data_IF_745698264439
#
_entry.id   IF_745698264439
#
_cell.length_a   1.000
_cell.length_b   1.000
_cell.length_c   1.000
_cell.angle_alpha   90.00
_cell.angle_beta   90.00
_cell.angle_gamma   90.00
#
_symmetry.space_group_name_H-M   'P 1'
#
loop_
_entity.id
_entity.type
_entity.pdbx_description
1 polymer ?
#
# COMPACT_ATOMS: atom_id res chain seq x y z
N UNK A 1 -3.84 9.71 -22.08
CA UNK A 1 -3.49 8.33 -21.45
C UNK A 1 -3.41 7.92 -19.98
N UNK A 2 -3.34 6.57 -19.37
CA UNK A 2 -3.50 6.18 -17.97
C UNK A 2 -2.24 5.15 -17.90
N UNK A 3 -2.12 5.16 -16.47
CA UNK A 3 -0.77 4.14 -15.94
C UNK A 3 -1.05 3.61 -14.88
N UNK A 4 -0.06 2.51 -14.41
CA UNK A 4 -0.79 1.83 -13.40
C UNK A 4 0.66 1.74 -12.81
N UNK A 5 0.13 1.83 -11.39
CA UNK A 5 1.70 2.06 -10.81
C UNK A 5 1.72 1.49 -9.51
N UNK A 6 2.77 0.20 -8.69
CA UNK A 6 2.69 0.30 -7.59
C UNK A 6 3.95 0.81 -6.75
N UNK A 7 3.90 1.40 -5.97
CA UNK A 7 5.25 2.45 -5.96
C UNK A 7 5.66 1.74 -4.24
N UNK A 8 4.98 1.27 -3.61
CA UNK A 8 4.96 0.68 -2.00
C UNK A 8 5.59 -0.82 -2.28
N UNK A 9 6.76 -0.98 -2.37
CA UNK A 9 7.22 -1.82 -2.93
C UNK A 9 8.63 -2.61 -1.36
N UNK A 10 9.01 -3.66 -1.18
CA UNK A 10 10.41 -3.74 -0.84
C UNK A 10 11.29 -4.93 -1.57
N UNK A 11 12.26 -4.72 -1.33
CA UNK A 11 13.25 -5.55 -1.66
C UNK A 11 14.09 -6.27 -0.99
N UNK A 12 14.58 -7.66 -1.88
CA UNK A 12 15.25 -8.79 -0.78
C UNK A 12 16.20 -8.19 0.80
N UNK A 13 16.65 -7.19 0.88
CA UNK A 13 17.31 -6.70 1.52
C UNK A 13 16.58 -5.46 3.15
N UNK A 14 14.94 -5.53 2.73
CA UNK A 14 13.89 -5.37 3.71
C UNK A 14 13.69 -6.61 4.68
N UNK A 15 13.08 -6.51 6.03
CA UNK A 15 13.60 -7.42 6.82
C UNK A 15 11.41 -7.97 6.44
N UNK A 16 11.52 -9.23 6.64
CA UNK A 16 10.80 -10.22 6.38
C UNK A 16 10.04 -10.22 4.44
N UNK A 17 11.16 -10.14 4.00
CA UNK A 17 11.31 -10.06 2.44
C UNK A 17 11.66 -11.55 2.07
N UNK A 18 10.95 -11.37 0.59
CA UNK A 18 11.78 -12.78 -0.03
C UNK A 18 12.88 -12.57 -0.56
N UNK A 19 13.88 -13.47 -0.60
CA UNK A 19 14.61 -13.45 -1.16
C UNK A 19 14.90 -13.41 -2.81
N UNK A 20 13.22 -13.37 -3.20
CA UNK A 20 13.60 -13.80 -5.23
C UNK A 20 13.08 -11.83 -5.30
N UNK A 21 13.04 -10.84 -4.58
CA UNK A 21 12.58 -9.41 -4.67
C UNK A 21 13.76 -9.30 -5.30
N UNK A 22 14.11 -9.24 -6.29
CA UNK A 22 15.39 -8.76 -6.95
C UNK A 22 14.60 -8.00 -8.22
N UNK A 23 15.81 -7.59 -8.68
CA UNK A 23 15.14 -5.82 -9.90
C UNK A 23 14.79 -6.74 -11.42
N UNK A 24 15.66 -7.77 -11.72
CA UNK A 24 15.34 -8.46 -12.18
C UNK A 24 13.99 -9.40 -12.35
N UNK A 25 13.19 -9.86 -11.51
CA UNK A 25 12.39 -10.77 -11.10
C UNK A 25 10.95 -9.63 -10.85
N UNK A 26 11.78 -8.54 -10.21
CA UNK A 26 10.58 -7.55 -10.22
C UNK A 26 9.57 -6.69 -11.39
N UNK A 27 10.47 -6.90 -12.70
CA UNK A 27 10.21 -6.54 -13.66
C UNK A 27 9.51 -7.66 -14.59
N UNK A 28 10.23 -8.56 -14.17
CA UNK A 28 9.38 -9.79 -14.69
C UNK A 28 8.02 -9.90 -14.42
N UNK A 29 7.68 -9.63 -12.93
CA UNK A 29 6.23 -10.41 -12.63
C UNK A 29 5.80 -8.90 -12.55
N UNK A 30 6.31 -7.46 -12.92
CA UNK A 30 5.36 -6.15 -13.35
C UNK A 30 4.67 -6.83 -14.63
N UNK A 31 5.16 -7.12 -15.57
CA UNK A 31 4.74 -8.04 -16.89
C UNK A 31 3.16 -8.75 -16.95
N UNK A 32 4.00 -9.57 -16.21
CA UNK A 32 2.88 -10.79 -16.25
C UNK A 32 1.58 -10.12 -14.97
N UNK A 33 1.92 -8.85 -13.89
CA UNK A 33 0.82 -7.83 -13.11
C UNK A 33 0.03 -7.36 -14.05
N UNK A 34 0.63 -6.61 -15.51
CA UNK A 34 0.75 -5.41 -16.22
C UNK A 34 0.43 -4.39 -15.09
N UNK A 35 1.70 -4.04 -14.61
CA UNK A 35 2.14 -2.74 -14.20
C UNK A 35 3.00 -1.73 -14.70
N UNK A 36 3.03 -0.71 -15.14
CA UNK A 36 3.96 -0.38 -15.85
C UNK A 36 4.75 0.54 -15.42
N UNK A 37 4.83 0.78 -13.99
CA UNK A 37 5.66 1.58 -12.83
C UNK A 37 5.65 1.37 -11.95
N UNK A 38 6.91 1.31 -11.60
CA UNK A 38 7.37 0.24 -10.26
C UNK A 38 8.12 1.09 -9.80
N UNK A 39 7.98 1.32 -8.13
CA UNK A 39 8.89 1.86 -6.88
C UNK A 39 10.66 1.30 -6.87
N UNK A 40 11.74 1.81 -7.23
CA UNK A 40 12.83 0.28 -7.30
C UNK A 40 13.07 0.06 -5.34
N UNK A 41 12.41 0.73 -4.87
CA UNK A 41 12.07 -0.05 -3.35
C UNK A 41 13.68 0.29 -2.60
N UNK A 42 13.60 0.79 -1.27
CA UNK A 42 14.53 0.16 -0.56
C UNK A 42 16.10 0.87 -0.85
N UNK A 43 16.35 2.17 -1.82
CA UNK A 43 17.24 2.85 -2.55
C UNK A 43 18.40 3.11 -1.32
N UNK A 44 17.54 3.29 0.10
CA UNK A 44 18.44 3.69 1.28
C UNK A 44 19.87 2.56 1.58
N UNK A 45 19.44 1.08 1.46
CA UNK A 45 20.51 -0.25 1.54
C UNK A 45 21.69 -0.32 0.62
N UNK A 46 22.81 0.06 0.82
CA UNK A 46 23.91 0.55 0.13
C UNK A 46 24.26 -0.81 -1.04
N UNK A 47 24.01 -2.01 -0.39
CA UNK A 47 24.21 -3.22 -1.91
C UNK A 47 22.90 -3.06 -2.30
N UNK A 48 21.61 -2.36 -2.11
CA UNK A 48 20.48 -2.76 -3.45
C UNK A 48 20.55 -1.27 -4.24
N UNK A 49 20.94 -0.14 -3.41
CA UNK A 49 21.81 0.54 -4.31
C UNK A 49 22.59 0.48 -5.41
N UNK A 50 23.53 0.36 -4.98
CA UNK A 50 24.63 -0.31 -6.16
C UNK A 50 23.90 -1.47 -7.12
N UNK A 51 23.14 -2.39 -6.97
CA UNK A 51 22.48 -2.97 -7.85
C UNK A 51 21.82 -2.00 -8.58
N UNK A 52 20.88 -1.09 -8.34
CA UNK A 52 20.16 -0.25 -8.55
C UNK A 52 20.69 0.67 -9.42
N UNK A 53 22.00 0.57 -9.13
CA UNK A 53 23.26 1.90 -10.21
C UNK A 53 23.85 1.46 -11.80
N UNK A 54 23.76 -0.44 -11.27
CA UNK A 54 24.21 -0.76 -11.76
C UNK A 54 23.15 -1.46 -13.31
N UNK A 55 22.23 -1.03 -12.67
CA UNK A 55 20.76 -2.39 -13.42
C UNK A 55 19.52 -1.28 -13.90
N UNK A 56 19.76 0.38 -13.37
CA UNK A 56 18.74 1.05 -14.05
C UNK A 56 19.11 2.15 -14.60
N UNK A 57 18.63 2.29 -16.11
CA UNK A 57 18.76 2.80 -17.47
C UNK A 57 17.98 4.44 -16.89
N UNK A 58 18.87 5.72 -17.01
CA UNK A 58 17.81 6.64 -17.09
C UNK A 58 16.48 6.87 -18.54
N UNK A 59 15.46 6.52 -18.32
CA UNK A 59 14.59 7.05 -19.05
C UNK A 59 13.94 8.39 -19.88
N UNK A 60 13.57 8.77 -18.43
CA UNK A 60 12.31 9.72 -18.56
C UNK A 60 13.20 10.70 -17.35
N UNK A 61 12.80 12.34 -17.46
CA UNK A 61 13.02 12.98 -16.18
C UNK A 61 12.75 12.27 -15.02
N UNK A 62 13.94 11.83 -14.07
CA UNK A 62 13.16 11.26 -12.62
C UNK A 62 13.31 9.76 -12.95
N UNK A 63 12.51 9.25 -13.85
CA UNK A 63 12.44 7.88 -14.29
C UNK A 63 13.41 7.09 -14.57
N UNK A 64 13.80 5.71 -14.94
CA UNK A 64 14.10 4.34 -15.35
C UNK A 64 14.11 3.36 -15.78
N UNK A 65 14.23 2.68 -16.50
CA UNK A 65 13.86 1.39 -17.04
C UNK A 65 15.14 0.65 -17.09
N UNK A 66 14.00 -0.44 -16.62
CA UNK A 66 14.69 -2.06 -16.67
C UNK A 66 13.99 -3.16 -17.19
N UNK A 67 14.61 -3.95 -18.30
CA UNK A 67 13.83 -4.87 -19.23
C UNK A 67 12.32 -4.61 -19.88
N UNK A 68 12.46 -3.08 -19.90
CA UNK A 68 11.05 -2.49 -20.61
C UNK A 68 9.54 -2.14 -19.28
N UNK A 69 10.34 -2.56 -18.36
CA UNK A 69 9.33 -1.80 -16.78
C UNK A 69 9.77 -0.56 -16.61
N UNK A 70 8.89 0.73 -16.43
CA UNK A 70 9.46 1.94 -15.80
C UNK A 70 9.67 1.85 -14.15
N UNK A 71 10.46 2.26 -13.57
CA UNK A 71 10.95 2.85 -12.13
C UNK A 71 10.82 4.24 -11.82
N UNK A 72 10.30 4.21 -10.85
CA UNK A 72 10.84 5.57 -10.15
C UNK A 72 11.94 4.97 -8.78
N UNK A 73 12.45 6.14 -8.06
CA UNK A 73 13.95 5.48 -7.29
C UNK A 73 13.00 5.54 -5.86
N UNK A 74 12.56 5.27 -4.93
CA UNK A 74 11.33 5.08 -3.90
C UNK A 74 12.36 4.75 -2.67
N UNK A 75 11.64 4.54 -1.45
CA UNK A 75 11.85 3.70 -0.20
C UNK A 75 10.95 4.54 0.62
N UNK A 76 10.81 3.01 1.70
CA UNK A 76 10.16 3.54 2.88
C UNK A 76 10.48 3.96 3.73
N UNK A 77 10.55 5.13 4.64
CA UNK A 77 11.34 4.92 5.75
C UNK A 77 10.37 5.61 7.07
N UNK A 78 10.84 4.54 8.55
CA UNK A 78 10.37 3.97 9.57
C UNK A 78 10.66 5.50 10.38
N UNK A 79 9.87 6.74 10.46
CA UNK A 79 10.31 7.46 11.77
C UNK A 79 9.74 6.73 13.02
N UNK A 80 10.57 7.13 13.94
CA UNK A 80 10.49 6.35 15.49
C UNK A 80 10.91 7.61 16.49
N UNK A 81 10.13 8.72 17.41
CA UNK A 81 10.33 9.27 18.19
C UNK A 81 9.81 9.54 18.76
N UNK A 82 9.87 10.47 20.08
CA UNK A 82 8.63 11.56 21.14
C UNK A 82 8.14 12.40 20.74
N UNK A 83 6.67 13.00 20.87
CA UNK A 83 6.61 13.88 20.48
C UNK A 83 4.86 13.88 21.29
N UNK A 84 4.67 15.12 22.36
CA UNK A 84 3.67 14.93 23.30
C UNK A 84 3.91 14.23 24.35
N UNK A 85 4.95 13.81 24.49
CA UNK A 85 4.69 12.37 26.22
C UNK A 85 4.57 11.04 25.14
N UNK A 86 4.19 10.91 24.29
CA UNK A 86 4.57 9.41 23.37
C UNK A 86 4.90 9.33 22.30
N UNK A 87 5.49 7.96 22.41
CA UNK A 87 6.04 7.28 21.15
C UNK A 87 5.49 7.63 19.92
N UNK A 88 6.05 8.29 18.99
CA UNK A 88 5.12 8.20 17.57
C UNK A 88 5.81 7.45 16.53
N UNK A 89 5.08 6.45 15.99
CA UNK A 89 6.08 5.49 15.32
C UNK A 89 4.91 6.13 13.27
N UNK A 90 5.66 6.33 12.52
CA UNK A 90 5.53 6.78 11.45
C UNK A 90 5.57 6.31 9.96
N UNK A 91 5.77 5.51 9.45
CA UNK A 91 6.12 5.18 7.59
C UNK A 91 6.02 6.04 6.64
N UNK A 92 7.16 6.45 6.09
CA UNK A 92 6.93 7.35 5.14
C UNK A 92 7.52 6.66 3.92
N UNK A 93 6.69 6.95 2.50
CA UNK A 93 7.05 6.81 1.26
C UNK A 93 8.05 7.91 0.71
N UNK A 94 8.98 7.97 0.43
CA UNK A 94 9.64 8.89 0.10
C UNK A 94 10.56 8.74 -1.87
N UNK A 95 10.14 9.12 -2.48
CA UNK A 95 10.71 9.46 -3.77
C UNK A 95 11.50 10.68 -4.25
N UNK A 96 12.55 10.12 -5.26
CA UNK A 96 13.75 11.05 -5.20
C UNK A 96 13.70 11.11 -6.56
N UNK A 97 14.08 12.39 -7.27
CA UNK A 97 13.92 12.71 -8.74
C UNK A 97 15.22 12.15 -9.20
N UNK A 98 16.41 11.75 -8.64
CA UNK A 98 17.78 10.74 -9.33
C UNK A 98 18.50 10.35 -8.41
N UNK A 99 19.77 10.00 -8.87
CA UNK A 99 20.70 9.29 -7.66
C UNK A 99 20.78 10.03 -7.01
N UNK A 100 21.16 11.95 -7.74
CA UNK A 100 22.04 12.50 -6.68
C UNK A 100 21.10 12.98 -5.48
N UNK A 101 20.03 12.87 -5.68
CA UNK A 101 19.19 13.17 -4.33
C UNK A 101 19.30 12.04 -3.30
N UNK A 102 19.10 11.22 -3.97
CA UNK A 102 19.42 9.52 -3.06
C UNK A 102 20.57 9.82 -2.52
N UNK A 103 21.85 9.89 -2.74
CA UNK A 103 23.04 10.25 -2.41
C UNK A 103 23.12 11.12 -1.30
N UNK A 104 22.67 11.93 -1.25
CA UNK A 104 22.14 13.33 -0.34
C UNK A 104 21.14 12.91 0.65
N UNK A 105 19.93 12.08 0.27
CA UNK A 105 19.04 11.30 1.49
C UNK A 105 19.98 10.52 2.22
N UNK A 106 20.37 9.68 2.18
CA UNK A 106 21.30 8.58 2.21
C UNK A 106 22.38 9.43 3.46
N UNK A 107 22.93 10.72 3.17
CA UNK A 107 24.08 10.91 3.86
C UNK A 107 23.28 11.85 4.94
N UNK A 108 22.10 12.34 4.71
CA UNK A 108 21.28 13.12 5.89
C UNK A 108 21.03 12.06 6.72
N UNK A 109 20.56 10.42 6.29
CA UNK A 109 20.24 9.86 7.09
C UNK A 109 21.20 9.29 8.11
N UNK A 110 22.13 8.89 7.13
CA UNK A 110 23.71 8.70 8.51
C UNK A 110 24.09 9.44 9.26
N UNK A 111 24.12 11.00 9.04
CA UNK A 111 24.11 11.87 9.71
C UNK A 111 22.78 12.00 10.98
N UNK A 112 21.67 11.40 10.98
CA UNK A 112 20.80 11.16 11.99
C UNK A 112 21.08 9.89 12.31
N UNK A 113 22.18 9.43 12.24
CA UNK A 113 22.52 7.78 13.29
C UNK A 113 21.93 6.61 12.51
N UNK A 114 21.00 6.29 11.50
CA UNK A 114 20.14 5.55 10.95
C UNK A 114 21.45 3.73 10.44
N UNK A 115 21.04 3.30 10.77
CA UNK A 115 21.67 2.09 9.99
C UNK A 115 21.08 1.56 8.94
N UNK A 116 21.72 1.79 7.85
CA UNK A 116 21.62 1.76 6.07
C UNK A 116 22.00 0.33 5.67
N UNK A 117 22.55 -0.50 6.10
CA UNK A 117 22.91 -1.85 5.63
C UNK A 117 22.65 -2.86 6.74
N UNK A 118 21.00 -2.59 7.32
CA UNK A 118 20.27 -3.57 8.28
C UNK A 118 19.34 -3.97 7.41
N UNK A 119 18.28 -2.94 7.68
CA UNK A 119 17.24 -2.95 6.86
C UNK A 119 16.89 -1.99 5.85
N UNK A 120 16.52 -2.62 4.43
CA UNK A 120 15.81 -1.90 3.67
C UNK A 120 15.22 -0.57 3.99
N UNK A 121 14.11 -0.86 5.01
CA UNK A 121 13.66 0.11 5.81
C UNK A 121 14.07 0.94 6.76
N UNK A 122 14.96 1.60 6.73
CA UNK A 122 15.35 2.05 8.31
C UNK A 122 14.69 2.83 9.21
N UNK A 123 15.00 2.86 10.41
CA UNK A 123 14.85 3.69 11.19
C UNK A 123 15.17 4.56 11.41
N UNK A 124 14.38 5.90 11.43
CA UNK A 124 14.91 7.42 11.76
C UNK A 124 14.37 8.35 13.02
N UNK A 125 15.54 8.70 14.02
CA UNK A 125 14.97 9.25 14.88
C UNK A 125 14.13 10.36 14.62
N UNK A 126 13.89 10.99 14.10
CA UNK A 126 13.52 12.32 13.54
C UNK A 126 12.15 12.44 13.37
N UNK A 127 11.49 13.38 13.91
CA UNK A 127 9.80 13.88 13.59
C UNK A 127 9.67 13.73 11.91
N UNK A 128 8.28 13.23 11.65
CA UNK A 128 7.67 13.09 10.26
C UNK A 128 7.89 14.76 9.63
N UNK A 129 8.17 15.61 10.21
CA UNK A 129 8.02 17.13 10.10
C UNK A 129 9.18 17.39 10.00
N UNK A 130 10.04 17.36 10.65
CA UNK A 130 11.75 17.74 10.15
C UNK A 130 12.01 16.69 9.06
N UNK A 131 11.75 15.37 9.17
CA UNK A 131 12.51 14.04 8.11
C UNK A 131 11.79 14.96 6.58
N UNK A 132 10.62 15.43 6.74
CA UNK A 132 9.63 16.33 5.04
C UNK A 132 10.62 17.56 4.96
N UNK A 133 10.96 18.07 6.40
CA UNK A 133 11.82 19.70 5.48
C UNK A 133 13.07 18.90 5.23
N UNK A 134 13.82 18.10 5.70
CA UNK A 134 15.35 17.88 5.11
C UNK A 134 15.25 17.07 3.69
N UNK A 135 14.65 16.32 3.53
CA UNK A 135 14.32 15.55 1.89
C UNK A 135 13.80 16.97 0.76
N UNK A 136 13.21 17.68 1.41
CA UNK A 136 13.04 18.82 0.45
C UNK A 136 14.03 20.15 0.34
N UNK A 137 14.90 20.07 1.73
CA UNK A 137 15.81 20.78 1.16
C UNK A 137 17.07 20.25 0.81
N UNK A 138 16.95 18.72 0.63
CA UNK A 138 18.02 18.29 -0.10
C UNK A 138 17.63 18.62 -1.89
N UNK A 139 16.06 18.42 -2.05
CA UNK A 139 15.68 18.42 -2.93
C UNK A 139 14.32 18.34 -3.17
N UNK A 140 13.89 19.67 -3.59
CA UNK A 140 12.74 20.39 -3.80
C UNK A 140 11.62 18.94 -4.56
N UNK A 141 11.80 18.92 -5.25
CA UNK A 141 11.24 17.65 -6.27
C UNK A 141 11.28 16.38 -5.81
N UNK A 142 11.53 16.07 -4.31
CA UNK A 142 11.48 14.89 -3.62
C UNK A 142 10.08 15.23 -2.87
N UNK A 143 9.21 13.51 -3.31
CA UNK A 143 7.82 13.63 -2.88
C UNK A 143 7.69 12.66 -1.31
N UNK A 144 6.84 12.74 -0.47
CA UNK A 144 6.22 12.47 0.77
C UNK A 144 5.26 11.80 0.84
N UNK A 145 4.96 10.48 0.92
CA UNK A 145 3.61 10.30 1.28
C UNK A 145 3.76 9.38 2.41
N UNK A 146 2.49 9.54 3.19
CA UNK A 146 2.48 9.11 4.75
C UNK A 146 1.85 7.67 3.79
N UNK A 147 2.70 6.09 4.34
CA UNK A 147 2.62 4.69 3.65
C UNK A 147 1.16 4.49 4.96
N UNK A 148 0.32 3.64 4.78
CA UNK A 148 -0.60 2.61 4.97
C UNK A 148 -1.46 3.23 6.35
N UNK A 149 -2.30 4.21 6.39
CA UNK A 149 -2.01 5.62 7.17
C UNK A 149 -2.80 5.32 8.12
N UNK A 150 -3.56 4.05 8.14
CA UNK A 150 -4.32 3.28 9.51
C UNK A 150 -4.01 2.48 10.00
N UNK A 151 -2.62 1.08 9.86
CA UNK A 151 -2.44 0.75 10.54
C UNK A 151 -1.67 1.07 11.87
N UNK A 152 -2.37 0.15 13.04
CA UNK A 152 -2.12 0.74 14.32
C UNK A 152 -1.15 0.74 15.28
N UNK A 153 0.17 0.39 14.67
CA UNK A 153 1.33 0.72 14.66
C UNK A 153 1.88 1.12 13.41
N UNK A 154 2.78 2.05 12.85
CA UNK A 154 3.17 2.80 12.05
C UNK A 154 2.48 3.59 11.37
N UNK A 155 1.32 3.31 11.46
CA UNK A 155 0.51 4.06 10.15
C UNK A 155 0.13 5.71 11.20
N UNK A 156 0.19 6.63 10.57
CA UNK A 156 -0.21 8.01 10.30
C UNK A 156 -1.04 8.20 11.38
N UNK A 157 -2.31 7.71 10.92
CA UNK A 157 -3.51 7.70 11.62
C UNK A 157 -3.71 6.39 12.64
N UNK A 158 -2.45 5.46 12.97
CA UNK A 158 -3.20 4.39 13.56
C UNK A 158 -3.30 4.52 15.03
N UNK A 159 -4.13 3.81 15.85
CA UNK A 159 -4.60 3.78 17.39
C UNK A 159 -3.43 3.49 18.12
N UNK A 160 -2.50 3.04 17.45
CA UNK A 160 -1.30 3.27 18.88
C UNK A 160 0.07 3.90 18.80
N UNK A 161 0.47 4.30 17.74
CA UNK A 161 1.32 4.71 17.61
C UNK A 161 1.15 6.39 16.57
N UNK A 162 0.24 6.74 16.03
CA UNK A 162 -0.05 7.67 15.36
C UNK A 162 -0.54 8.89 16.20
N UNK A 163 -1.21 9.78 15.03
CA UNK A 163 -1.87 10.89 15.32
C UNK A 163 -3.38 11.15 15.03
N UNK A 164 -3.87 12.71 15.30
CA UNK A 164 -5.73 12.43 14.82
C UNK A 164 -5.63 12.93 13.58
N UNK A 165 -4.53 13.94 13.54
CA UNK A 165 -5.11 14.76 11.84
C UNK A 165 -3.45 15.18 11.43
N UNK A 166 -3.48 15.22 10.28
CA UNK A 166 -1.83 15.49 9.88
C UNK A 166 -1.31 16.71 10.41
N UNK A 167 -1.45 17.59 10.39
CA UNK A 167 -1.33 19.31 11.17
C UNK A 167 -0.58 18.45 12.98
N UNK A 168 -1.12 17.78 13.03
CA UNK A 168 0.01 17.57 14.44
C UNK A 168 0.78 16.46 14.09
N UNK A 169 1.43 15.79 12.82
CA UNK A 169 2.10 14.81 12.79
C UNK A 169 3.47 15.56 12.15
N UNK A 170 3.17 16.59 11.03
CA UNK A 170 3.49 17.30 9.91
C UNK A 170 3.60 18.81 10.20
N UNK A 171 2.84 19.45 10.82
CA UNK A 171 3.08 21.06 11.26
C UNK A 171 3.12 21.98 10.08
N UNK A 172 3.76 22.66 9.83
CA UNK A 172 3.74 23.58 8.57
C UNK A 172 4.44 22.72 7.52
N UNK A 173 4.68 21.28 7.55
CA UNK A 173 5.21 20.83 6.51
C UNK A 173 3.43 20.23 5.66
N UNK A 174 2.75 19.83 6.29
CA UNK A 174 1.67 19.57 5.81
C UNK A 174 0.93 20.08 4.49
N UNK A 175 1.17 20.82 4.10
CA UNK A 175 1.36 22.11 2.31
C UNK A 175 1.95 20.89 1.68
N UNK A 176 3.08 20.37 1.97
CA UNK A 176 3.77 19.28 1.18
C UNK A 176 3.81 18.32 1.42
N UNK A 177 2.68 17.40 1.80
CA UNK A 177 1.95 15.88 1.78
C UNK A 177 0.56 15.80 0.75
N UNK A 178 0.51 16.02 -0.41
CA UNK A 178 -0.13 15.60 -1.62
C UNK A 178 -1.25 15.02 -1.58
N UNK A 179 -0.51 13.42 -0.69
CA UNK A 179 -1.37 12.47 -0.97
C UNK A 179 -1.55 11.18 0.39
N UNK A 180 -2.25 10.76 0.74
CA UNK A 180 -1.93 9.59 1.78
C UNK A 180 -2.01 8.10 0.87
N UNK A 181 -1.70 7.32 1.95
CA UNK A 181 -1.87 5.73 1.00
C UNK A 181 -2.75 4.70 2.05
N UNK A 182 -3.67 4.51 1.64
CA UNK A 182 -4.85 3.36 2.24
C UNK A 182 -4.32 2.38 3.05
N UNK A 183 -3.46 1.69 2.19
CA UNK A 183 -2.63 0.22 2.80
C UNK A 183 -3.87 -0.42 2.91
N UNK A 184 -3.00 -1.92 2.80
CA UNK A 184 -4.30 -3.08 2.80
C UNK A 184 -5.19 -3.10 4.55
N UNK A 185 -5.19 -1.86 4.67
CA UNK A 185 -6.27 -1.65 6.17
C UNK A 185 -7.48 -0.93 5.98
N UNK A 186 -7.64 0.07 5.21
CA UNK A 186 -8.54 1.09 4.36
C UNK A 186 -8.78 0.73 2.88
N UNK A 187 -9.68 1.45 2.50
CA UNK A 187 -10.54 1.51 1.51
C UNK A 187 -10.36 3.10 0.95
N UNK A 188 -10.49 3.73 -0.50
CA UNK A 188 -10.97 5.42 -0.73
C UNK A 188 -12.39 5.59 0.48
N UNK A 189 -13.43 5.11 0.60
CA UNK A 189 -14.54 5.08 0.88
C UNK A 189 -14.18 5.57 2.78
N UNK A 190 -13.36 4.74 3.58
CA UNK A 190 -13.22 5.04 4.52
C UNK A 190 -12.34 5.86 4.92
N UNK A 191 -12.15 6.70 4.27
CA UNK A 191 -10.64 7.96 4.11
C UNK A 191 -11.81 9.37 3.91
N UNK A 192 -12.68 9.22 2.72
CA UNK A 192 -13.47 10.20 2.39
C UNK A 192 -14.50 10.66 3.58
N UNK A 193 -14.43 10.33 4.15
CA UNK A 193 -15.41 10.69 5.66
C UNK A 193 -14.23 11.21 6.99
N UNK A 194 -13.09 11.42 6.33
CA UNK A 194 -11.95 11.85 7.93
C UNK A 194 -11.44 13.28 7.29
N UNK A 195 -12.37 14.64 7.97
CA UNK A 195 -11.58 16.06 7.46
C UNK A 195 -10.56 16.24 7.70
N UNK A 196 -9.74 15.31 8.06
CA UNK A 196 -7.96 15.68 8.62
C UNK A 196 -7.24 15.16 7.13
N UNK A 197 -8.65 14.45 6.34
CA UNK A 197 -7.95 14.08 4.82
C UNK A 197 -8.18 15.10 3.51
N UNK A 198 -9.12 15.94 4.09
CA UNK A 198 -9.64 16.68 3.12
C UNK A 198 -8.25 17.53 2.01
N UNK A 199 -8.49 17.31 0.72
CA UNK A 199 -7.86 17.93 -0.60
C UNK A 199 -6.67 17.15 -0.49
N UNK A 200 -6.73 15.96 -0.08
CA UNK A 200 -5.30 15.16 -0.08
C UNK A 200 -6.04 13.92 -1.32
N UNK A 201 -5.07 13.65 -2.33
CA UNK A 201 -5.09 12.80 -2.96
C UNK A 201 -5.20 11.28 -2.18
N UNK A 202 -6.04 10.20 -2.51
CA UNK A 202 -5.81 8.83 -2.06
C UNK A 202 -5.43 7.75 -2.86
N UNK A 203 -3.93 7.28 -2.48
CA UNK A 203 -3.30 6.68 -3.38
C UNK A 203 -3.62 4.86 -2.63
N UNK A 204 -3.57 3.92 -3.51
CA UNK A 204 -3.03 2.54 -2.78
C UNK A 204 -1.85 1.74 -3.37
N UNK A 205 -1.11 1.22 -3.30
CA UNK A 205 0.05 0.23 -3.20
C UNK A 205 0.23 -0.65 -2.39
N UNK A 206 0.87 -1.96 -2.56
CA UNK A 206 0.98 -3.21 -2.53
C UNK A 206 1.41 -3.80 -1.01
N UNK A 207 2.50 -2.38 -0.91
CA UNK A 207 2.99 -2.71 0.35
C UNK A 207 4.05 -4.57 0.32
N UNK A 208 4.38 -5.08 -1.17
CA UNK A 208 4.60 -6.35 -1.34
C UNK A 208 6.40 -6.44 -0.84
N UNK A 209 5.63 -7.41 -0.08
CA UNK A 209 7.38 -8.26 0.67
C UNK A 209 7.40 -9.65 -0.01
N UNK A 210 6.58 -9.79 -1.12
CA UNK A 210 6.94 -11.09 -1.96
C UNK A 210 6.62 -10.83 -3.24
N UNK A 211 7.20 -11.62 -4.72
CA UNK A 211 6.82 -11.35 -5.67
C UNK A 211 5.41 -11.30 -6.26
N UNK A 212 4.52 -12.99 -5.70
CA UNK A 212 3.18 -12.88 -5.91
C UNK A 212 2.30 -11.65 -5.25
N UNK A 213 2.75 -10.85 -4.64
CA UNK A 213 1.69 -9.73 -3.60
C UNK A 213 2.13 -7.88 -4.14
N UNK A 214 2.81 -8.11 -5.47
CA UNK A 214 3.20 -6.88 -6.20
C UNK A 214 1.28 -6.52 -6.94
N UNK A 215 1.19 -5.31 -6.62
CA UNK A 215 0.02 -4.78 -7.49
C UNK A 215 -1.10 -5.29 -7.24
N UNK A 216 -1.38 -5.78 -5.78
CA UNK A 216 -2.37 -6.66 -5.17
C UNK A 216 -3.40 -5.32 -4.80
N UNK A 217 -2.88 -4.07 -4.32
CA UNK A 217 -3.25 -2.97 -4.52
C UNK A 217 -2.73 -1.93 -5.46
N UNK A 218 -3.05 -1.26 -6.18
CA UNK A 218 -2.23 -0.45 -7.00
C UNK A 218 -3.48 0.80 -7.65
N UNK A 219 -2.28 2.23 -7.95
CA UNK A 219 -3.14 3.35 -8.44
C UNK A 219 -2.94 3.48 -10.27
N UNK A 220 -4.30 3.70 -10.49
CA UNK A 220 -4.22 4.28 -12.02
C UNK A 220 -4.00 5.62 -12.28
N UNK A 221 -2.84 6.57 -12.36
CA UNK A 221 -3.00 8.05 -12.87
C UNK A 221 -2.95 8.27 -13.71
N UNK A 222 -3.99 9.34 -14.59
CA UNK A 222 -4.18 9.96 -15.55
C UNK A 222 -2.91 10.66 -16.01
N UNK A 223 -2.95 10.79 -17.38
CA UNK A 223 -1.57 11.32 -18.04
C UNK A 223 0.01 10.10 -18.46
N UNK A 224 1.10 11.01 -18.93
CA UNK A 224 1.71 9.66 -19.58
C UNK A 224 3.27 9.45 -18.33
N UNK A 225 3.11 8.19 -17.71
CA UNK A 225 4.60 7.82 -17.07
C UNK A 225 5.79 8.65 -17.00
N UNK A 226 5.74 9.56 -16.18
CA UNK A 226 6.99 10.65 -15.76
C UNK A 226 7.07 11.23 -14.46
N UNK A 227 8.35 11.32 -13.85
CA UNK A 227 8.25 11.92 -12.23
C UNK A 227 7.60 13.03 -12.55
N UNK A 228 7.93 14.42 -13.04
CA UNK A 228 6.25 15.06 -13.33
C UNK A 228 5.42 15.30 -13.24
N UNK A 229 4.95 14.10 -13.94
CA UNK A 229 3.44 13.84 -13.57
C UNK A 229 2.33 13.08 -13.36
N UNK A 230 3.75 12.26 -12.26
CA UNK A 230 3.66 11.57 -11.05
C UNK A 230 3.52 12.44 -10.10
N UNK A 231 4.32 13.48 -9.66
CA UNK A 231 4.11 14.38 -8.36
C UNK A 231 2.99 15.54 -9.00
N UNK A 232 2.43 15.98 -9.98
CA UNK A 232 1.46 16.45 -10.30
C UNK A 232 0.41 15.74 -10.13
N UNK A 233 0.16 14.09 -10.26
CA UNK A 233 -0.69 13.42 -10.28
C UNK A 233 -1.12 13.26 -8.86
N UNK A 234 -0.12 12.95 -7.81
CA UNK A 234 -0.50 13.32 -6.36
C UNK A 234 -0.99 14.52 -5.86
N UNK A 235 -0.74 15.51 -6.30
CA UNK A 235 -0.70 16.63 -6.18
C UNK A 235 -2.30 17.75 -6.42
N UNK A 236 -2.64 17.13 -7.64
CA UNK A 236 -3.67 17.96 -8.01
C UNK A 236 -5.03 16.26 -8.38
N UNK A 237 -4.98 15.16 -7.85
CA UNK A 237 -5.65 14.00 -7.52
C UNK A 237 -5.72 13.71 -9.17
N UNK A 238 -4.72 13.83 -10.08
CA UNK A 238 -4.94 13.04 -11.14
C UNK A 238 -4.90 11.48 -11.48
N UNK A 239 -5.60 11.07 -10.38
CA UNK A 239 -5.67 9.08 -10.51
C UNK A 239 -6.98 9.29 -10.74
N UNK A 240 -6.96 7.81 -11.90
CA UNK A 240 -8.42 7.86 -12.49
C UNK A 240 -9.10 6.89 -11.94
N UNK A 241 -8.42 5.84 -10.92
CA UNK A 241 -8.76 4.86 -10.06
C UNK A 241 -7.77 4.32 -8.98
N UNK A 242 -8.15 3.38 -8.30
CA UNK A 242 -7.68 2.63 -7.39
C UNK A 242 -8.01 1.31 -7.82
N UNK A 243 -7.06 0.22 -7.28
CA UNK A 243 -7.43 -0.99 -7.12
C UNK A 243 -6.80 -1.20 -5.79
N UNK A 244 -7.68 -1.88 -4.81
CA UNK A 244 -7.75 -2.24 -3.61
C UNK A 244 -7.82 -3.74 -2.72
N UNK A 245 -7.52 -4.06 -2.03
CA UNK A 245 -7.81 -4.85 -1.37
C UNK A 245 -8.71 -4.95 -0.95
N UNK A 246 -9.28 -6.37 -0.17
CA UNK A 246 -10.30 -5.86 1.03
C UNK A 246 -10.19 -5.76 2.42
N UNK A 247 -10.32 -4.57 2.91
CA UNK A 247 -9.70 -4.34 4.05
C UNK A 247 -10.16 -5.13 5.35
N UNK A 248 -11.60 -5.95 4.80
CA UNK A 248 -11.75 -6.84 5.90
C UNK A 248 -11.05 -8.08 6.11
N UNK A 249 -10.00 -8.18 4.63
CA UNK A 249 -9.01 -9.50 5.62
C UNK A 249 -7.73 -8.62 6.12
N UNK A 250 -7.36 -7.69 6.70
CA UNK A 250 -6.81 -6.85 7.31
C UNK A 250 -6.86 -7.58 8.67
N UNK A 251 -5.52 -7.76 8.80
CA UNK A 251 -5.20 -8.88 10.61
C UNK A 251 -5.94 -7.47 11.65
N UNK A 252 -6.22 -6.52 11.58
CA UNK A 252 -6.82 -4.91 12.54
C UNK A 252 -7.60 -4.93 12.17
N UNK A 253 -8.49 -5.49 10.93
CA UNK A 253 -9.80 -5.00 10.34
C UNK A 253 -10.78 -4.38 12.13
N UNK A 254 -11.28 -5.27 12.70
CA UNK A 254 -12.12 -5.12 13.63
C UNK A 254 -11.53 -4.94 15.18
N UNK A 255 -12.12 -4.32 15.90
CA UNK A 255 -11.92 -4.64 17.57
C UNK A 255 -11.78 -5.82 17.97
N UNK A 256 -10.69 -6.07 18.80
CA UNK A 256 -10.93 -7.37 19.10
C UNK A 256 -9.88 -8.21 20.39
N UNK A 257 -9.95 -9.07 20.53
CA UNK A 257 -8.99 -9.85 21.75
C UNK A 257 -8.88 -11.02 21.42
N UNK A 258 -7.92 -11.47 20.51
CA UNK A 258 -7.93 -12.77 19.48
C UNK A 258 -7.49 -14.14 20.52
N UNK A 259 -6.80 -14.03 22.09
CA UNK A 259 -6.50 -14.97 22.84
C UNK A 259 -8.10 -15.22 23.58
N UNK A 260 -8.75 -14.79 23.29
CA UNK A 260 -10.23 -14.83 24.15
C UNK A 260 -11.89 -14.58 23.06
N UNK A 261 -10.81 -14.96 21.57
CA UNK A 261 -11.85 -15.29 20.50
C UNK A 261 -12.95 -13.93 20.54
N UNK A 262 -12.80 -13.08 21.25
CA UNK A 262 -13.33 -11.48 21.39
C UNK A 262 -12.99 -10.92 19.95
N UNK A 263 -14.14 -10.25 19.09
CA UNK A 263 -14.35 -9.48 17.99
C UNK A 263 -15.20 -8.48 18.31
N UNK A 264 -15.16 -7.29 18.13
CA UNK A 264 -16.60 -6.06 18.18
C UNK A 264 -16.19 -5.31 16.99
N UNK A 265 -17.41 -5.34 16.31
CA UNK A 265 -17.53 -3.91 15.61
C UNK A 265 -17.69 -2.61 16.07
N UNK A 266 -17.32 -1.58 15.36
CA UNK A 266 -17.40 -0.01 16.14
C UNK A 266 -18.49 -0.12 16.58
N UNK A 267 -19.53 -0.31 16.35
CA UNK A 267 -21.17 0.09 17.68
C UNK A 267 -20.66 -0.83 18.31
N UNK A 268 -20.64 -2.06 18.80
CA UNK A 268 -20.12 -2.63 20.10
C UNK A 268 -18.70 -2.27 20.38
N UNK A 269 -18.07 -1.92 20.02
CA UNK A 269 -17.13 -1.01 21.11
C UNK A 269 -17.49 -0.11 21.52
N UNK A 270 -17.96 1.26 21.22
CA UNK A 270 -18.83 1.89 21.89
C UNK A 270 -19.91 1.53 23.50
N UNK A 271 -20.37 0.98 22.66
CA UNK A 271 -21.29 0.30 24.00
C UNK A 271 -20.71 -0.66 24.90
N UNK A 272 -19.89 -1.63 24.52
CA UNK A 272 -19.15 -2.43 25.83
C UNK A 272 -18.12 -1.90 26.05
N UNK A 273 -17.57 -1.10 25.77
CA UNK A 273 -16.37 -0.51 25.54
C UNK A 273 -14.94 -1.13 25.43
N UNK A 274 -13.73 -0.69 25.63
CA UNK A 274 -12.44 -1.41 25.07
C UNK A 274 -11.61 -2.41 26.32
N UNK A 275 -12.53 -3.02 26.68
CA UNK A 275 -11.44 -4.12 27.49
C UNK A 275 -12.80 -5.41 27.09
N UNK A 276 -11.88 -6.19 27.05
CA UNK A 276 -12.04 -7.96 26.56
C UNK A 276 -13.36 -8.20 27.94
N UNK A 277 -14.54 -8.71 27.87
CA UNK A 277 -15.72 -9.05 28.84
C UNK A 277 -14.72 -10.20 29.11
N UNK A 278 -13.95 -11.08 28.58
CA UNK A 278 -14.05 -12.36 29.16
C UNK A 278 -12.51 -12.05 30.43
N UNK A 279 -11.60 -11.79 30.00
CA UNK A 279 -10.32 -11.28 30.81
C UNK A 279 -10.33 -9.75 31.48
N UNK A 280 -11.02 -8.83 30.66
CA UNK A 280 -10.56 -7.76 31.04
C UNK A 280 -9.55 -6.84 30.88
N UNK A 281 -8.62 -7.26 29.54
CA UNK A 281 -7.13 -6.73 29.39
C UNK A 281 -8.00 -5.93 28.21
N UNK A 282 -7.00 -4.94 28.16
CA UNK A 282 -7.24 -4.07 26.73
C UNK A 282 -7.62 -4.60 25.43
N UNK A 283 -8.55 -4.61 24.64
CA UNK A 283 -8.57 -5.03 23.36
C UNK A 283 -7.70 -4.30 22.45
N UNK A 284 -7.50 -4.56 21.30
CA UNK A 284 -6.82 -4.03 20.16
C UNK A 284 -7.91 -3.28 19.66
N UNK A 285 -7.93 -1.70 19.29
CA UNK A 285 -8.80 -1.49 18.42
C UNK A 285 -8.90 -1.61 16.87
N UNK A 286 -9.73 -1.45 16.39
CA UNK A 286 -9.68 -2.24 15.04
C UNK A 286 -9.60 -0.59 14.35
N UNK A 287 -9.39 -0.78 13.09
CA UNK A 287 -8.79 -0.43 11.75
C UNK A 287 -10.30 0.84 11.94
N UNK A 288 -11.49 0.23 11.87
CA UNK A 288 -12.71 0.55 11.13
C UNK A 288 -13.66 1.27 12.40
N UNK A 289 -13.08 0.64 13.78
CA UNK A 289 -13.43 2.00 14.67
C UNK A 289 -12.65 3.26 14.89
N UNK A 290 -11.43 3.26 14.47
CA UNK A 290 -10.71 4.36 14.23
C UNK A 290 -11.33 5.67 13.74
N UNK A 291 -11.30 5.24 12.28
CA UNK A 291 -12.05 5.61 11.04
C UNK A 291 -13.22 6.38 11.69
N UNK A 292 -13.80 5.63 12.23
CA UNK A 292 -15.42 6.24 12.94
C UNK A 292 -14.85 7.16 14.01
N UNK A 293 -13.79 7.00 14.48
CA UNK A 293 -13.57 7.99 15.79
C UNK A 293 -13.31 9.71 14.66
N UNK A 294 -12.39 9.67 14.29
CA UNK A 294 -12.17 10.47 13.26
C UNK A 294 -12.62 11.04 12.26
N UNK A 295 -13.56 10.41 12.07
CA UNK A 295 -15.02 10.73 10.72
C UNK A 295 -16.06 11.34 11.43
N UNK A 296 -16.02 11.60 13.07
CA UNK A 296 -16.91 12.14 13.70
C UNK A 296 -16.79 13.22 13.89
N UNK A 297 -15.22 14.18 14.14
CA UNK A 297 -14.38 15.10 13.95
C UNK A 297 -14.95 16.33 12.89
N UNK A 298 -15.43 16.21 12.09
CA UNK A 298 -15.83 16.80 10.74
C UNK A 298 -16.69 16.07 9.88
N UNK A 299 -17.67 17.08 9.16
CA UNK A 299 -18.15 16.92 7.91
C UNK A 299 -16.99 16.49 6.58
N UNK A 300 -16.19 16.26 6.50
CA UNK A 300 -15.55 16.13 4.81
C UNK A 300 -17.01 16.09 3.32
N UNK A 301 -17.26 17.55 2.98
CA UNK A 301 -18.34 17.84 1.72
C UNK A 301 -17.75 17.82 0.44
N UNK A 302 -15.94 17.28 0.47
CA UNK A 302 -15.14 18.02 -0.57
C UNK A 302 -15.94 16.39 -1.24
N UNK A 303 -16.46 16.47 -2.40
CA UNK A 303 -16.94 15.39 -3.35
C UNK A 303 -16.15 15.58 -4.50
N UNK A 304 -15.04 16.34 -4.66
CA UNK A 304 -13.92 16.47 -5.80
C UNK A 304 -13.00 15.29 -6.05
N UNK A 305 -12.83 14.98 -4.79
CA UNK A 305 -11.50 14.31 -4.13
C UNK A 305 -11.70 12.73 -4.25
N UNK A 306 -13.23 12.58 -4.42
CA UNK A 306 -13.47 11.49 -4.20
C UNK A 306 -13.08 10.75 -6.28
N UNK A 307 -12.22 9.42 -6.21
CA UNK A 307 -11.79 9.40 -7.30
C UNK A 307 -12.99 7.63 -7.38
N UNK A 308 -13.11 6.97 -8.23
CA UNK A 308 -13.59 5.32 -8.66
C UNK A 308 -12.36 4.42 -7.40
N UNK A 309 -12.78 3.26 -7.26
CA UNK A 309 -12.37 2.42 -6.84
C UNK A 309 -12.53 0.89 -7.25
N UNK A 310 -12.20 0.18 -6.99
CA UNK A 310 -12.29 -1.23 -7.18
C UNK A 310 -11.95 -2.31 -6.33
N UNK A 311 -12.51 -2.68 -5.33
CA UNK A 311 -12.40 -3.97 -4.58
C UNK A 311 -11.97 -5.30 -5.58
N UNK A 312 -10.65 -5.66 -5.63
CA UNK A 312 -10.29 -7.66 -5.80
C UNK A 312 -9.87 -8.31 -4.96
N UNK A 313 -9.72 -9.36 -5.48
CA UNK A 313 -9.14 -10.70 -4.79
C UNK A 313 -7.98 -10.85 -5.83
N UNK A 314 -6.82 -11.20 -5.54
CA UNK A 314 -5.58 -11.18 -6.11
C UNK A 314 -6.22 -12.70 -7.10
N UNK A 315 -5.72 -12.64 -8.47
CA UNK A 315 -5.91 -14.06 -8.84
C UNK A 315 -5.77 -15.54 -8.97
N UNK A 316 -4.40 -15.50 -7.67
CA UNK A 316 -3.95 -16.63 -7.67
C UNK A 316 -4.77 -17.56 -6.09
N UNK A 317 -5.38 -16.65 -5.55
CA UNK A 317 -6.49 -16.73 -4.48
C UNK A 317 -7.52 -17.10 -5.27
N UNK A 318 -8.28 -16.76 -5.63
CA UNK A 318 -9.19 -16.88 -6.86
C UNK A 318 -8.88 -18.49 -7.52
N UNK A 319 -7.96 -18.47 -8.16
CA UNK A 319 -7.34 -19.95 -8.79
C UNK A 319 -7.37 -20.80 -7.39
N UNK A 320 -6.65 -20.64 -6.67
CA UNK A 320 -6.57 -21.57 -5.29
C UNK A 320 -7.78 -22.23 -4.87
N UNK A 321 -9.22 -21.48 -4.83
CA UNK A 321 -10.37 -21.57 -4.24
C UNK A 321 -10.76 -22.45 -5.32
N UNK A 322 -11.25 -21.94 -6.75
CA UNK A 322 -11.72 -22.79 -7.36
C UNK A 322 -11.32 -24.19 -7.94
N UNK A 323 -9.78 -24.27 -8.34
CA UNK A 323 -9.11 -25.55 -8.40
C UNK A 323 -8.68 -25.93 -6.59
N UNK A 324 -9.66 -25.54 -5.57
CA UNK A 324 -9.70 -26.39 -4.60
C UNK A 324 -7.90 -27.00 -4.03
N UNK A 325 -7.18 -26.31 -4.38
CA UNK A 325 -5.41 -26.30 -3.61
C UNK A 325 -5.24 -25.24 -3.47
N UNK A 326 -3.89 -25.55 -2.33
CA UNK A 326 -3.10 -24.45 -1.64
C UNK A 326 -2.84 -23.24 -2.67
N UNK A 327 -2.58 -22.17 -2.15
CA UNK A 327 -2.30 -21.21 -3.61
C UNK A 327 -0.88 -21.12 -3.65
N UNK A 328 0.14 -21.79 -2.88
CA UNK A 328 1.31 -22.32 -3.17
C UNK A 328 1.76 -23.76 -3.83
N UNK A 329 0.41 -24.20 -4.82
CA UNK A 329 0.55 -25.38 -5.36
C UNK A 329 1.06 -25.02 -6.84
N UNK A 330 2.08 -26.12 -7.39
CA UNK A 330 2.45 -26.14 -8.78
C UNK A 330 1.81 -25.63 -9.77
N UNK A 331 0.46 -26.35 -9.76
CA UNK A 331 -0.62 -26.38 -10.60
C UNK A 331 -1.32 -25.28 -10.37
N UNK A 332 -1.55 -24.19 -9.21
CA UNK A 332 -2.16 -23.37 -9.58
C UNK A 332 -1.02 -22.30 -10.20
N UNK A 333 0.22 -21.87 -9.67
CA UNK A 333 0.93 -21.36 -10.33
C UNK A 333 0.96 -21.26 -11.64
N UNK A 334 1.04 -22.41 -12.16
CA UNK A 334 1.20 -22.75 -13.52
C UNK A 334 -0.02 -22.03 -14.39
N UNK A 335 -1.15 -22.29 -13.54
CA UNK A 335 -2.37 -22.14 -14.51
C UNK A 335 -3.00 -20.19 -14.54
N UNK A 336 -2.11 -19.79 -13.49
CA UNK A 336 -1.68 -18.38 -13.01
C UNK A 336 -1.20 -17.59 -14.25
N UNK A 337 0.22 -18.02 -14.88
CA UNK A 337 0.94 -17.45 -15.55
C UNK A 337 0.46 -17.30 -17.26
N UNK A 338 0.14 -19.28 -17.46
CA UNK A 338 -0.66 -18.74 -18.67
C UNK A 338 -1.77 -18.47 -19.11
N UNK A 339 -2.82 -17.78 -17.74
CA UNK A 339 -3.81 -16.89 -18.02
C UNK A 339 -3.37 -15.72 -18.20
N UNK A 340 -2.32 -15.16 -17.25
CA UNK A 340 -2.16 -13.92 -17.45
C UNK A 340 -1.34 -13.99 -18.57
N UNK A 341 -0.87 -14.54 -19.47
CA UNK A 341 -0.28 -14.42 -20.30
C UNK A 341 -1.17 -14.84 -21.53
N UNK A 342 -1.76 -15.37 -21.53
CA UNK A 342 -3.39 -15.04 -22.62
C UNK A 342 -4.29 -14.34 -22.62
N UNK A 343 -4.36 -13.26 -21.51
CA UNK A 343 -5.32 -12.11 -21.49
C UNK A 343 -4.75 -11.21 -21.09
N UNK A 344 -3.07 -10.61 -21.41
CA UNK A 344 -2.19 -9.39 -20.85
C UNK A 344 -2.25 -8.79 -19.67
N UNK A 345 -2.16 -9.93 -18.65
CA UNK A 345 -2.05 -10.03 -17.28
C UNK A 345 -2.62 -9.53 -16.21
N UNK A 346 -2.71 -9.99 -15.02
CA UNK A 346 -3.48 -9.94 -14.34
C UNK A 346 -4.66 -9.00 -13.53
N UNK A 347 -3.79 -7.35 -14.11
CA UNK A 347 -5.14 -6.58 -13.48
C UNK A 347 -6.23 -6.60 -14.75
N UNK A 348 -5.41 -7.23 -16.25
CA UNK A 348 -6.46 -7.29 -17.55
C UNK A 348 -7.56 -8.08 -17.16
N UNK A 349 -6.97 -9.44 -16.55
CA UNK A 349 -7.74 -10.72 -15.86
C UNK A 349 -8.79 -10.17 -14.93
N UNK A 350 -8.93 -9.60 -13.61
CA UNK A 350 -9.67 -9.16 -12.78
C UNK A 350 -10.41 -8.17 -13.34
N UNK A 351 -10.06 -6.94 -14.27
CA UNK A 351 -11.01 -5.82 -14.20
C UNK A 351 -11.70 -6.02 -15.57
N UNK A 352 -11.18 -6.35 -16.65
CA UNK A 352 -11.74 -5.93 -18.31
C UNK A 352 -12.13 -7.12 -18.98
N UNK A 353 -11.33 -8.53 -18.80
CA UNK A 353 -11.40 -9.87 -19.30
C UNK A 353 -12.88 -10.23 -19.60
N UNK A 354 -13.50 -10.69 -20.61
CA UNK A 354 -15.17 -10.96 -20.43
C UNK A 354 -15.42 -12.55 -19.88
N UNK A 355 -16.78 -12.43 -19.21
CA UNK A 355 -16.80 -13.69 -18.99
C UNK A 355 -16.16 -15.17 -19.90
N UNK A 356 -16.76 -15.15 -21.10
CA UNK A 356 -16.53 -15.89 -22.18
C UNK A 356 -14.98 -16.35 -22.32
N UNK A 357 -14.26 -14.95 -22.33
CA UNK A 357 -12.79 -15.48 -21.92
C UNK A 357 -12.34 -16.12 -21.26
N UNK A 358 -12.45 -15.60 -20.33
CA UNK A 358 -12.44 -15.98 -18.86
C UNK A 358 -12.32 -17.50 -18.53
N UNK A 359 -13.69 -17.95 -19.58
CA UNK A 359 -14.37 -19.13 -19.25
C UNK A 359 -13.33 -19.91 -19.80
N UNK A 360 -13.10 -19.65 -21.49
CA UNK A 360 -12.19 -20.18 -22.31
C UNK A 360 -10.92 -20.77 -21.93
N UNK A 361 -9.98 -19.77 -21.17
CA UNK A 361 -8.79 -19.83 -20.21
C UNK A 361 -8.74 -20.65 -18.97
N UNK A 362 -9.41 -20.23 -18.22
CA UNK A 362 -9.01 -20.67 -16.92
C UNK A 362 -10.68 -21.77 -16.04
N UNK A 363 -11.68 -21.77 -17.37
CA UNK A 363 -12.39 -22.75 -17.38
C UNK A 363 -14.09 -21.86 -16.54
N UNK A 364 -14.99 -22.47 -16.55
CA UNK A 364 -16.28 -21.91 -16.06
C UNK A 364 -16.32 -21.40 -14.41
N UNK A 365 -15.66 -22.19 -13.50
CA UNK A 365 -15.40 -21.78 -11.99
C UNK A 365 -14.66 -20.81 -11.68
N UNK A 366 -13.54 -20.10 -12.30
CA UNK A 366 -12.75 -19.37 -12.70
C UNK A 366 -13.46 -17.22 -13.45
N UNK A 367 -14.19 -17.69 -14.65
CA UNK A 367 -15.31 -16.75 -14.98
C UNK A 367 -16.10 -16.52 -13.80
N UNK A 368 -16.85 -17.31 -13.57
CA UNK A 368 -17.94 -16.68 -12.15
C UNK A 368 -17.26 -16.19 -10.75
N UNK A 369 -16.10 -16.80 -10.24
CA UNK A 369 -15.45 -16.51 -9.00
C UNK A 369 -14.98 -14.67 -9.49
N UNK A 370 -14.50 -14.48 -10.79
CA UNK A 370 -13.86 -12.88 -10.98
C UNK A 370 -15.07 -12.37 -11.41
N UNK A 371 -16.47 -12.74 -11.68
CA UNK A 371 -17.47 -12.13 -12.12
C UNK A 371 -17.83 -11.71 -10.70
N UNK A 372 -18.17 -12.64 -9.59
CA UNK A 372 -18.47 -12.75 -8.16
C UNK A 372 -18.25 -10.95 -7.50
N UNK A 373 -16.54 -11.54 -7.65
CA UNK A 373 -15.72 -10.31 -7.01
C UNK A 373 -16.06 -9.13 -7.36
N UNK A 374 -15.81 -9.16 -8.93
CA UNK A 374 -16.20 -7.82 -9.19
C UNK A 374 -17.54 -7.43 -9.50
N UNK A 375 -18.45 -7.75 -8.90
CA UNK A 375 -19.78 -7.41 -8.57
C UNK A 375 -19.73 -7.13 -6.78
N UNK A 376 -19.03 -7.52 -6.34
CA UNK A 376 -19.12 -7.45 -4.60
C UNK A 376 -19.72 -8.73 -4.15
N UNK A 377 -19.74 -9.75 -5.08
CA UNK A 377 -20.73 -10.97 -4.53
C UNK A 377 -19.85 -11.69 -3.84
N UNK A 378 -19.46 -11.16 -2.56
CA UNK A 378 -18.45 -11.98 -1.63
C UNK A 378 -18.97 -12.30 -0.29
N UNK A 379 -18.41 -13.68 0.26
CA UNK A 379 -17.99 -13.85 1.76
C UNK A 379 -17.52 -13.41 2.58
N UNK A 380 -17.97 -12.34 3.26
CA UNK A 380 -16.81 -11.91 3.72
C UNK A 380 -16.63 -12.07 5.84
N UNK A 381 -15.17 -12.95 6.33
CA UNK A 381 -14.77 -13.17 7.82
C UNK A 381 -13.81 -12.06 8.08
N UNK A 382 -13.89 -11.17 8.84
CA UNK A 382 -13.21 -9.48 8.58
C UNK A 382 -12.60 -10.14 10.12
N UNK A 383 -10.82 -9.74 10.05
CA UNK A 383 -10.14 -10.11 10.69
C UNK A 383 -10.16 -9.14 11.79
N UNK A 384 -8.98 -9.56 13.36
CA UNK A 384 -9.05 -8.68 14.60
C UNK A 384 -8.01 -9.21 14.80
N UNK A 385 -7.08 -8.52 15.68
CA UNK A 385 -6.53 -8.56 16.78
C UNK A 385 -5.22 -9.35 16.59
N UNK A 386 -4.59 -8.97 14.71
CA UNK A 386 -3.59 -10.18 14.41
C UNK A 386 -4.13 -11.57 13.98
N UNK A 387 -5.08 -11.77 13.38
CA UNK A 387 -5.69 -12.46 12.85
C UNK A 387 -5.99 -12.37 11.77
N UNK A 388 -6.06 -12.73 10.52
CA UNK A 388 -6.41 -12.59 9.02
C UNK A 388 -7.84 -13.06 8.85
N UNK A 389 -8.65 -11.70 8.34
CA UNK A 389 -9.84 -12.14 7.68
C UNK A 389 -9.70 -12.90 6.73
N UNK A 390 -11.08 -13.63 6.03
CA UNK A 390 -10.87 -14.23 4.61
C UNK A 390 -12.32 -13.66 3.75
N UNK A 391 -11.92 -12.78 2.21
CA UNK A 391 -12.84 -13.03 1.26
C UNK A 391 -12.70 -14.07 0.53
N UNK A 392 -14.20 -14.56 -0.17
CA UNK A 392 -14.15 -15.71 -1.20
C UNK A 392 -15.43 -15.27 -1.58
N UNK A 393 -15.61 -15.33 -3.50
CA UNK A 393 -16.45 -15.25 -3.99
C UNK A 393 -18.22 -15.94 -3.35
N UNK A 394 -18.72 -15.47 -2.89
CA UNK A 394 -19.96 -15.78 -2.94
C UNK A 394 -20.51 -16.90 -3.08
N UNK A 395 -21.05 -18.19 -2.65
CA UNK A 395 -21.55 -19.55 -3.02
C UNK A 395 -22.83 -19.90 -4.19
#
# INVERSE_FOLDING_TARGET
>A
MSFTADLHLHSRYAYACSINLTLANMAAWAKVKGIELLSSADFTHPTWLAELTEGLQPSEEGFFSFEGVKFVLGTELSCVYKQGGRSRCVHLLVFAPGFEAVHGIREMLAGLGSKLNGDGRPTVGASARDLTARLLDIDEACMVVPAHIWTPWYGMLGSKSGFDALDECFGDMTAHIPAVETGLSSDPEMNWGVAALAGKTIVSFSDAHSLPNMGRELTVFQGDAGYRDLAVGLKENRVEQTIEFFPEEGKYHLTGHRKCGISQTPRETVRSGTRCPECGRPLTLGVVHRVGELSQVGNSSDQRARRPYTKLAPLIELLAYTMRKGRTAKSVGLAYHRICDELGGEITVLTQAGYDDLERVGGEGLALAVTKVRDGKVEIVPGFDGQYGTVRPAG
#
